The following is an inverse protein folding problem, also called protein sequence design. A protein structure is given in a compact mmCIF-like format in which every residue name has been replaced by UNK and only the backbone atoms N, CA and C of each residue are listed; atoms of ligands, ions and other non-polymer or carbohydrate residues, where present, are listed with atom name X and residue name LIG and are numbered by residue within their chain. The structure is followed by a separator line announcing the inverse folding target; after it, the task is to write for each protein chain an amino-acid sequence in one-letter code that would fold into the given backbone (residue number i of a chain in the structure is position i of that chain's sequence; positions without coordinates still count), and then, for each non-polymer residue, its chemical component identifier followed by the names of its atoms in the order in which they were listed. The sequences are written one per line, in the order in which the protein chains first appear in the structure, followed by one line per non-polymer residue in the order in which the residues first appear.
data_IF_380872050104
#
_entry.id   IF_380872050104
#
_cell.length_a   1.000
_cell.length_b   1.000
_cell.length_c   1.000
_cell.angle_alpha   90.00
_cell.angle_beta   90.00
_cell.angle_gamma   90.00
#
_symmetry.space_group_name_H-M   'P 1'
#
loop_
_entity.id
_entity.type
_entity.pdbx_description
1 polymer ?
#
# COMPACT_ATOMS: atom_id res chain seq x y z
N UNK A 1 4.42 -4.51 -21.37
CA UNK A 1 2.74 -4.18 -20.97
C UNK A 1 2.77 -2.64 -20.99
N UNK A 2 1.49 -1.82 -21.83
CA UNK A 2 1.65 -0.38 -21.25
C UNK A 2 1.29 -0.11 -19.96
N UNK A 3 1.82 0.82 -19.36
CA UNK A 3 1.61 0.74 -17.82
C UNK A 3 0.60 1.53 -17.88
N UNK A 4 -0.41 1.96 -18.83
CA UNK A 4 -1.67 2.83 -18.79
C UNK A 4 -2.76 1.64 -18.82
N UNK A 5 -2.73 0.03 -19.96
CA UNK A 5 -3.25 -0.49 -19.74
C UNK A 5 -3.26 -1.27 -18.80
N UNK A 6 -2.35 -1.20 -17.81
CA UNK A 6 -2.40 -1.92 -16.42
C UNK A 6 -3.13 -1.26 -15.55
N UNK A 7 -3.20 0.47 -15.49
CA UNK A 7 -3.77 1.07 -14.30
C UNK A 7 -5.71 0.79 -15.12
N UNK A 8 -5.94 1.12 -16.31
CA UNK A 8 -7.17 0.71 -16.43
C UNK A 8 -7.35 -0.88 -15.98
N UNK A 9 -6.73 -1.81 -16.20
CA UNK A 9 -6.98 -3.03 -15.50
C UNK A 9 -6.93 -3.17 -13.92
N UNK A 10 -5.94 -2.41 -13.34
CA UNK A 10 -6.43 -2.18 -12.02
C UNK A 10 -7.33 -1.37 -11.60
N UNK A 11 -7.87 -0.35 -12.08
CA UNK A 11 -9.57 0.28 -11.78
C UNK A 11 -10.23 -0.74 -11.98
N UNK A 12 -10.47 -2.00 -13.22
CA UNK A 12 -11.05 -2.97 -12.87
C UNK A 12 -11.24 -4.08 -12.06
N UNK A 13 -10.01 -4.46 -11.24
CA UNK A 13 -10.01 -5.15 -10.14
C UNK A 13 -10.34 -4.33 -9.02
N UNK A 14 -9.99 -3.48 -8.71
CA UNK A 14 -9.93 -2.17 -7.27
C UNK A 14 -12.09 -2.65 -7.73
N UNK A 15 -12.44 -2.03 -8.61
CA UNK A 15 -13.84 -2.18 -8.79
C UNK A 15 -14.50 -3.47 -8.54
N UNK A 16 -13.83 -4.44 -8.87
CA UNK A 16 -14.83 -5.37 -8.91
C UNK A 16 -14.22 -6.13 -7.38
N UNK A 17 -13.25 -5.97 -6.36
CA UNK A 17 -13.47 -5.88 -4.84
C UNK A 17 -14.86 -5.04 -4.45
N UNK A 18 -14.16 -3.87 -4.50
CA UNK A 18 -15.32 -3.16 -3.94
C UNK A 18 -17.10 -3.82 -4.29
N UNK A 19 -17.34 -4.38 -5.49
CA UNK A 19 -18.56 -4.65 -5.73
C UNK A 19 -18.67 -5.95 -4.50
N UNK A 20 -18.02 -6.80 -4.93
CA UNK A 20 -17.80 -8.44 -4.16
C UNK A 20 -18.27 -7.95 -2.74
N UNK A 21 -17.31 -7.12 -2.20
CA UNK A 21 -17.62 -6.29 -0.58
C UNK A 21 -19.14 -5.75 -0.47
N UNK A 22 -20.18 -5.13 -1.59
CA UNK A 22 -21.23 -4.72 -1.31
C UNK A 22 -22.41 -5.98 -0.48
N UNK A 23 -22.99 -5.31 0.42
CA UNK A 23 -24.01 -6.34 0.84
C UNK A 23 -22.98 -6.87 1.92
N UNK A 24 -22.16 -7.05 2.27
CA UNK A 24 -21.03 -7.79 3.09
C UNK A 24 -21.07 -7.03 4.51
N UNK A 25 -22.14 -7.43 6.38
CA UNK A 25 -22.44 -6.21 6.67
C UNK A 25 -22.58 -7.56 8.37
N UNK A 26 -22.44 -6.58 8.94
CA UNK A 26 -22.26 -7.00 10.52
C UNK A 26 -21.28 -8.54 10.62
N UNK A 27 -21.74 -9.28 11.30
CA UNK A 27 -21.21 -10.86 11.61
C UNK A 27 -20.43 -11.45 10.47
N UNK A 28 -21.17 -11.24 9.46
CA UNK A 28 -20.25 -12.14 7.89
C UNK A 28 -19.39 -11.15 7.64
N UNK A 29 -19.20 -9.64 7.75
CA UNK A 29 -18.22 -8.83 7.70
C UNK A 29 -16.78 -9.06 8.75
N UNK A 30 -17.20 -9.52 9.69
CA UNK A 30 -16.16 -10.35 11.01
C UNK A 30 -16.36 -11.39 10.65
N UNK A 31 -16.45 -12.27 9.95
CA UNK A 31 -16.55 -13.96 9.87
C UNK A 31 -15.00 -14.17 9.85
N UNK A 32 -14.36 -15.23 10.37
CA UNK A 32 -12.65 -15.32 10.32
C UNK A 32 -13.12 -16.77 9.54
N UNK A 33 -11.25 -17.17 8.63
CA UNK A 33 -11.14 -17.93 8.29
C UNK A 33 -10.44 -18.71 9.35
N UNK A 34 -9.78 -19.79 8.70
CA UNK A 34 -9.18 -20.82 9.85
C UNK A 34 -7.79 -20.41 9.75
N UNK A 35 -7.37 -19.55 9.19
CA UNK A 35 -5.79 -18.88 8.87
C UNK A 35 -6.04 -17.36 10.11
N UNK A 36 -4.93 -17.87 11.25
CA UNK A 36 -4.49 -16.64 11.90
C UNK A 36 -4.33 -15.41 10.99
N UNK A 37 -5.28 -14.25 11.87
CA UNK A 37 -5.38 -13.25 10.61
C UNK A 37 -6.60 -12.73 10.41
N UNK A 38 -6.99 -13.72 9.11
CA UNK A 38 -7.08 -13.90 8.02
C UNK A 38 -8.81 -13.50 8.16
N UNK A 39 -9.96 -12.50 7.73
CA UNK A 39 -11.43 -12.35 7.42
C UNK A 39 -11.80 -13.03 6.34
N UNK A 40 -12.69 -13.78 6.20
CA UNK A 40 -13.61 -13.94 5.07
C UNK A 40 -13.98 -12.80 3.85
N UNK A 41 -14.00 -11.75 4.28
CA UNK A 41 -13.47 -10.56 3.15
C UNK A 41 -12.36 -10.73 2.34
N UNK A 42 -11.69 -10.91 2.93
CA UNK A 42 -10.27 -10.99 2.54
C UNK A 42 -9.59 -12.01 0.76
N UNK A 43 -10.72 -13.01 1.32
CA UNK A 43 -10.83 -14.37 0.27
C UNK A 43 -12.10 -14.15 -0.84
N UNK A 44 -13.16 -13.10 -0.34
CA UNK A 44 -13.80 -12.54 -1.42
C UNK A 44 -13.10 -11.56 -1.91
N UNK A 45 -12.72 -10.28 -1.73
CA UNK A 45 -11.90 -9.23 -2.10
C UNK A 45 -10.37 -10.36 -2.95
N UNK A 46 -9.94 -10.91 -2.75
CA UNK A 46 -8.93 -11.31 -3.50
C UNK A 46 -9.45 -12.20 -4.66
N UNK A 47 -10.80 -13.67 -4.96
CA UNK A 47 -11.06 -13.64 -5.83
C UNK A 47 -11.41 -13.10 -6.70
N UNK A 48 -12.39 -11.92 -6.79
CA UNK A 48 -12.85 -11.00 -7.38
C UNK A 48 -11.61 -10.14 -8.08
N UNK A 49 -10.67 -9.96 -7.42
CA UNK A 49 -9.03 -9.17 -7.92
C UNK A 49 -8.53 -10.23 -9.17
N UNK A 50 -8.48 -11.48 -8.78
CA UNK A 50 -7.88 -12.56 -9.47
C UNK A 50 -8.41 -12.32 -10.73
N UNK A 51 -9.79 -12.35 -10.50
CA UNK A 51 -10.83 -12.76 -11.59
C UNK A 51 -10.18 -11.57 -12.99
N UNK A 52 -10.47 -10.55 -12.50
CA UNK A 52 -9.77 -9.83 -13.69
C UNK A 52 -8.27 -9.57 -13.78
N UNK A 53 -7.46 -9.75 -12.92
CA UNK A 53 -5.72 -10.19 -13.33
C UNK A 53 -5.71 -11.11 -14.10
N UNK A 54 -6.08 -12.11 -14.18
CA UNK A 54 -5.83 -13.82 -14.78
C UNK A 54 -6.14 -13.29 -16.12
N UNK A 55 -7.21 -12.69 -16.58
CA UNK A 55 -7.53 -11.78 -17.90
C UNK A 55 -6.12 -11.64 -18.73
N UNK A 56 -5.19 -11.08 -17.86
CA UNK A 56 -3.51 -10.24 -18.47
C UNK A 56 -2.53 -11.67 -18.62
N UNK A 57 -1.69 -11.02 -19.26
CA UNK A 57 -0.30 -12.02 -19.42
C UNK A 57 0.55 -11.35 -18.54
N UNK A 58 0.24 -12.02 -17.32
CA UNK A 58 1.34 -11.28 -16.27
C UNK A 58 1.16 -12.35 -15.36
N UNK A 59 2.66 -12.39 -14.28
CA UNK A 59 2.54 -12.92 -13.18
C UNK A 59 1.45 -12.26 -11.82
N UNK A 60 0.90 -13.39 -11.01
CA UNK A 60 0.51 -11.92 -9.85
C UNK A 60 1.06 -12.30 -8.63
N UNK A 61 0.88 -11.84 -7.53
CA UNK A 61 1.43 -12.50 -6.47
C UNK A 61 0.55 -11.70 -5.40
N UNK A 62 -0.41 -12.34 -4.78
CA UNK A 62 -1.29 -12.10 -3.72
C UNK A 62 -0.86 -12.03 -2.37
N UNK A 63 -1.40 -11.18 -1.55
CA UNK A 63 -1.44 -11.81 -0.22
C UNK A 63 -2.17 -12.78 0.06
N UNK A 64 -3.44 -13.29 -0.18
CA UNK A 64 -4.03 -14.21 0.14
C UNK A 64 -4.02 -15.63 -0.09
N UNK A 65 -3.69 -16.01 -1.94
CA UNK A 65 -3.59 -16.76 -3.32
C UNK A 65 -2.21 -16.86 -3.26
N UNK A 66 -1.40 -16.37 -2.98
CA UNK A 66 0.16 -16.22 -3.32
C UNK A 66 0.22 -16.37 -4.37
N UNK A 67 1.50 -17.01 -5.16
CA UNK A 67 1.46 -16.79 -6.65
C UNK A 67 0.90 -17.52 -7.50
N UNK A 68 0.10 -16.68 -8.75
CA UNK A 68 -0.93 -17.54 -10.02
C UNK A 68 0.01 -16.80 -11.26
N UNK A 69 -1.59 -16.97 -12.22
CA UNK A 69 -1.42 -16.20 -13.30
C UNK A 69 0.14 -16.91 -14.26
N UNK A 70 0.71 -16.08 -15.32
CA UNK A 70 1.66 -16.42 -16.59
C UNK A 70 2.82 -15.85 -15.48
N UNK A 71 3.76 -17.21 -14.81
CA UNK A 71 4.55 -17.18 -14.36
C UNK A 71 6.29 -17.05 -15.49
N UNK A 72 5.78 -16.92 -16.44
CA UNK A 72 6.91 -16.56 -17.64
C UNK A 72 7.23 -15.20 -18.07
N UNK A 73 6.20 -14.46 -17.70
CA UNK A 73 5.68 -12.97 -17.63
C UNK A 73 7.20 -12.25 -17.45
N UNK A 74 7.58 -11.21 -17.64
CA UNK A 74 8.42 -10.46 -17.53
C UNK A 74 7.55 -9.06 -16.38
N UNK A 75 6.21 -8.66 -16.13
CA UNK A 75 5.96 -8.43 -15.77
C UNK A 75 5.03 -9.03 -14.42
N UNK A 76 5.07 -8.49 -12.98
CA UNK A 76 4.43 -9.60 -12.25
C UNK A 76 3.32 -7.94 -11.39
N UNK A 77 2.82 -8.55 -11.06
CA UNK A 77 1.59 -7.79 -10.30
C UNK A 77 1.45 -8.32 -9.00
N UNK A 78 1.91 -7.55 -7.84
CA UNK A 78 1.81 -7.34 -6.55
C UNK A 78 0.24 -6.94 -6.43
N UNK A 79 -0.62 -7.95 -5.36
CA UNK A 79 -1.65 -7.10 -4.74
C UNK A 79 -2.28 -7.41 -3.63
N UNK A 80 -2.51 -6.94 -2.56
CA UNK A 80 -3.33 -6.37 -1.47
C UNK A 80 -5.29 -6.20 -1.64
N UNK A 81 -5.59 -7.28 -1.55
CA UNK A 81 -7.14 -6.90 -1.66
C UNK A 81 -7.71 -6.31 -0.96
N UNK A 82 -7.55 -6.08 0.39
CA UNK A 82 -7.62 -5.97 1.46
C UNK A 82 -6.91 -5.25 2.51
N UNK A 83 -5.54 -4.00 2.28
CA UNK A 83 -5.08 -3.63 3.55
C UNK A 83 -5.48 -3.08 4.20
N UNK A 84 -5.78 -3.42 5.46
CA UNK A 84 -6.52 -2.81 6.85
C UNK A 84 -7.63 -3.58 6.80
N UNK A 85 -7.79 -4.87 6.31
CA UNK A 85 -8.86 -5.93 6.59
C UNK A 85 -9.38 -5.49 7.92
N UNK A 86 -8.77 -5.39 9.07
CA UNK A 86 -9.26 -5.69 10.29
C UNK A 86 -10.02 -3.81 10.52
N UNK A 87 -9.89 -3.12 9.86
CA UNK A 87 -10.80 -1.50 9.23
C UNK A 87 -11.85 -2.13 8.40
N UNK A 88 -11.83 -2.73 7.90
CA UNK A 88 -12.71 -3.50 6.70
C UNK A 88 -13.97 -3.87 7.54
N UNK A 89 -13.65 -4.97 8.37
CA UNK A 89 -13.94 -5.47 9.01
C UNK A 89 -14.71 -5.28 9.98
N UNK A 90 -14.49 -3.97 10.56
CA UNK A 90 -15.41 -3.01 11.36
C UNK A 90 -15.65 -1.70 11.07
N UNK A 91 -15.92 -1.44 9.76
CA UNK A 91 -16.46 -0.84 8.98
C UNK A 91 -15.88 0.58 9.08
N UNK A 92 -14.19 0.80 9.73
CA UNK A 92 -13.64 1.79 9.51
C UNK A 92 -12.96 2.07 8.32
N UNK A 93 -13.41 3.71 7.92
CA UNK A 93 -13.26 3.88 6.49
C UNK A 93 -12.16 4.50 6.17
N UNK A 94 -10.83 3.32 6.35
CA UNK A 94 -9.64 3.62 6.41
C UNK A 94 -9.33 1.98 6.01
N UNK A 95 -8.66 1.83 4.78
CA UNK A 95 -8.72 0.34 3.66
C UNK A 95 -8.58 0.73 2.51
N UNK A 96 -8.01 -0.44 1.97
CA UNK A 96 -7.52 -0.04 0.86
C UNK A 96 -7.33 -1.63 0.00
N UNK A 97 -7.56 -1.22 -1.40
CA UNK A 97 -7.12 -2.31 -2.57
C UNK A 97 -5.87 -1.71 -2.82
N UNK A 98 -4.40 -2.59 -3.01
CA UNK A 98 -3.44 -1.98 -3.42
C UNK A 98 -2.99 -2.82 -4.57
N UNK A 99 -2.45 -2.87 -5.46
CA UNK A 99 -1.77 -2.94 -6.69
C UNK A 99 -0.55 -2.34 -7.19
N UNK A 100 0.46 -3.31 -7.41
CA UNK A 100 1.59 -2.63 -8.21
C UNK A 100 2.26 -3.47 -9.40
N UNK A 101 2.27 -3.13 -10.35
CA UNK A 101 2.97 -4.24 -11.25
C UNK A 101 4.66 -3.51 -11.43
N UNK A 102 5.34 -4.70 -11.59
CA UNK A 102 6.85 -4.68 -11.31
C UNK A 102 7.17 -5.03 -12.33
N UNK A 103 8.45 -4.55 -13.29
CA UNK A 103 9.38 -5.19 -14.38
C UNK A 103 10.56 -5.39 -13.91
N UNK A 104 11.65 -5.65 -14.48
CA UNK A 104 13.21 -5.80 -14.02
C UNK A 104 13.51 -3.85 -13.46
N UNK A 105 12.85 -3.02 -14.02
CA UNK A 105 13.46 -1.77 -13.40
C UNK A 105 12.90 -1.41 -12.07
N UNK A 106 12.59 -2.32 -11.34
CA UNK A 106 11.10 -2.36 -10.10
C UNK A 106 9.88 -1.82 -10.34
N UNK A 107 9.11 -1.09 -9.40
CA UNK A 107 7.52 -0.70 -9.52
C UNK A 107 7.84 0.35 -10.97
N UNK A 108 6.33 -0.29 -11.52
CA UNK A 108 6.14 0.35 -13.42
C UNK A 108 4.99 1.26 -13.11
N UNK A 109 3.93 0.56 -12.22
CA UNK A 109 2.32 1.36 -12.27
C UNK A 109 1.55 0.59 -11.01
N UNK A 110 0.38 1.71 -10.48
CA UNK A 110 0.60 1.27 -9.28
C UNK A 110 -0.66 2.14 -8.93
N UNK A 111 -1.94 1.47 -8.42
CA UNK A 111 -3.18 1.65 -7.87
C UNK A 111 -3.64 1.29 -6.41
N UNK A 112 -3.64 2.54 -5.94
CA UNK A 112 -4.14 1.94 -3.80
C UNK A 112 -5.46 2.91 -4.01
N UNK A 113 -6.24 2.48 -4.52
CA UNK A 113 -7.90 2.78 -3.65
C UNK A 113 -8.57 2.84 -2.16
N UNK A 114 -8.72 3.58 -1.91
CA UNK A 114 -9.82 3.68 -0.60
C UNK A 114 -10.88 3.45 -0.70
N UNK A 115 -11.26 1.81 -0.56
CA UNK A 115 -12.42 1.09 -0.78
C UNK A 115 -13.87 1.92 0.37
N UNK A 116 -13.56 2.30 1.06
CA UNK A 116 -14.43 3.02 1.80
C UNK A 116 -15.26 4.42 0.89
N UNK A 117 -14.16 5.06 0.89
CA UNK A 117 -14.15 6.59 0.02
C UNK A 117 -14.18 6.66 -1.14
N UNK A 118 -13.87 5.86 -1.75
CA UNK A 118 -13.68 5.46 -3.31
C UNK A 118 -12.33 7.08 -3.85
N UNK A 119 -11.61 7.44 -2.89
CA UNK A 119 -10.28 7.91 -3.24
C UNK A 119 -9.34 7.30 -3.97
N UNK A 120 -9.03 7.31 -4.86
CA UNK A 120 -7.77 6.75 -5.79
C UNK A 120 -6.45 7.33 -6.13
N UNK A 121 -5.64 6.35 -5.92
CA UNK A 121 -3.86 7.30 -6.08
C UNK A 121 -3.54 6.45 -7.11
N UNK A 122 -2.57 6.98 -7.90
CA UNK A 122 -2.10 6.01 -9.23
C UNK A 122 -0.89 7.03 -9.41
N UNK A 123 0.26 5.67 -9.55
CA UNK A 123 1.40 6.19 -10.40
C UNK A 123 1.98 5.81 -11.33
N UNK A 124 2.51 6.16 -12.49
CA UNK A 124 3.50 5.47 -13.23
C UNK A 124 5.26 5.95 -13.26
N UNK A 125 5.58 4.81 -13.10
CA UNK A 125 7.43 5.15 -13.10
C UNK A 125 7.94 6.40 -14.46
N UNK A 126 8.13 7.29 -13.50
CA UNK A 126 8.85 8.82 -14.34
C UNK A 126 7.63 9.45 -14.58
N UNK A 127 6.29 9.63 -14.25
CA UNK A 127 5.02 10.68 -14.75
C UNK A 127 5.00 11.14 -13.50
N UNK A 128 4.66 10.80 -12.42
CA UNK A 128 4.55 11.43 -11.51
C UNK A 128 3.51 10.62 -10.84
N UNK A 129 2.84 11.07 -9.57
CA UNK A 129 1.84 10.72 -8.47
C UNK A 129 0.49 11.19 -8.68
N UNK A 130 -0.68 10.77 -8.60
CA UNK A 130 -1.94 11.57 -8.43
C UNK A 130 -2.88 10.71 -7.00
N UNK A 131 -3.94 11.56 -7.08
CA UNK A 131 -4.51 11.68 -6.12
C UNK A 131 -5.96 12.31 -6.25
N UNK A 132 -7.11 11.26 -7.72
CA UNK A 132 -8.08 11.49 -8.11
C UNK A 132 -8.18 12.76 -9.31
N UNK A 133 -6.71 12.66 -9.80
CA UNK A 133 -6.12 13.47 -10.87
C UNK A 133 -5.55 14.53 -10.33
N UNK A 134 -5.29 14.73 -9.64
CA UNK A 134 -4.89 15.89 -8.91
C UNK A 134 -3.42 15.24 -8.39
N UNK A 135 -2.15 16.22 -9.01
CA UNK A 135 -1.23 15.64 -8.94
C UNK A 135 -0.36 15.64 -7.57
N UNK A 136 -0.14 14.50 -7.00
CA UNK A 136 0.57 14.98 -5.70
C UNK A 136 2.01 15.52 -5.53
N UNK A 137 2.27 15.90 -4.10
CA UNK A 137 3.37 16.29 -3.90
C UNK A 137 3.76 16.50 -2.49
N UNK A 138 5.30 15.35 -2.04
CA UNK A 138 5.15 15.27 -0.87
C UNK A 138 5.16 16.47 0.37
N UNK A 139 5.45 16.62 1.36
CA UNK A 139 5.10 17.87 2.35
C UNK A 139 6.80 18.29 2.34
N UNK A 140 6.82 19.33 2.75
CA UNK A 140 8.44 19.87 2.74
C UNK A 140 9.01 20.16 4.79
N UNK A 141 7.89 19.36 5.29
CA UNK A 141 8.60 19.33 7.39
C UNK A 141 9.68 18.82 6.98
N UNK A 142 10.77 19.62 7.57
CA UNK A 142 12.15 19.27 7.94
C UNK A 142 11.77 18.59 9.26
N UNK A 143 10.88 19.34 10.20
CA UNK A 143 11.56 19.06 11.78
C UNK A 143 10.49 18.40 12.26
N UNK A 144 11.10 17.49 12.88
CA UNK A 144 9.95 16.25 13.57
C UNK A 144 8.89 16.66 14.58
N UNK A 145 9.40 17.92 15.32
CA UNK A 145 8.26 18.77 15.96
C UNK A 145 7.12 19.43 15.25
N UNK A 146 7.41 19.58 14.22
CA UNK A 146 6.13 20.04 13.45
C UNK A 146 5.69 19.11 12.52
N UNK A 147 5.68 17.80 12.85
CA UNK A 147 5.50 16.81 12.16
C UNK A 147 4.42 15.99 12.13
N UNK A 148 3.31 15.46 11.66
CA UNK A 148 2.35 14.70 12.06
C UNK A 148 2.42 13.23 10.93
N UNK A 149 2.89 12.35 11.62
CA UNK A 149 3.43 11.00 11.72
C UNK A 149 3.04 10.13 11.60
N UNK A 150 2.21 8.84 10.59
CA UNK A 150 1.64 7.88 10.73
C UNK A 150 2.39 6.93 10.95
N UNK A 151 1.87 5.71 12.17
CA UNK A 151 2.67 4.61 12.65
C UNK A 151 2.03 3.57 12.30
N UNK A 152 2.84 2.37 11.91
CA UNK A 152 2.82 1.31 12.30
C UNK A 152 3.20 0.57 13.38
N UNK A 153 2.74 0.01 14.33
CA UNK A 153 3.41 -0.19 15.95
C UNK A 153 3.65 0.84 16.23
N UNK A 154 3.79 0.42 17.95
CA UNK A 154 4.75 1.23 18.54
C UNK A 154 6.17 1.66 18.93
N UNK A 155 6.34 2.81 18.53
CA UNK A 155 8.41 2.73 18.97
C UNK A 155 8.61 2.58 19.91
N UNK A 156 9.87 1.94 20.10
CA UNK A 156 10.49 2.29 21.58
C UNK A 156 11.29 3.58 21.78
N UNK A 157 11.34 4.21 20.97
CA UNK A 157 11.81 5.80 21.05
C UNK A 157 10.56 6.86 20.88
N UNK A 158 9.91 7.31 21.77
CA UNK A 158 8.76 8.55 21.07
C UNK A 158 9.62 9.84 21.02
N UNK A 159 9.84 10.23 19.76
CA UNK A 159 10.53 11.32 19.55
C UNK A 159 9.29 12.23 19.32
N UNK A 160 9.60 13.95 19.92
CA UNK A 160 8.79 15.13 20.28
C UNK A 160 8.08 15.51 18.73
N UNK A 161 7.39 14.48 18.08
CA UNK A 161 6.48 14.87 17.16
C UNK A 161 5.07 15.99 17.14
N UNK A 162 4.71 16.47 16.32
CA UNK A 162 3.79 17.29 16.47
C UNK A 162 1.81 16.16 16.86
N UNK A 163 2.08 15.25 16.07
CA UNK A 163 1.04 14.85 16.15
C UNK A 163 1.79 12.69 15.75
N UNK A 164 0.54 11.92 15.91
CA UNK A 164 0.92 10.85 15.71
C UNK A 164 -0.29 10.21 15.10
N UNK A 165 -0.99 9.41 13.93
CA UNK A 165 -2.28 8.55 13.73
C UNK A 165 -1.05 6.97 13.96
N UNK A 166 -1.87 5.94 14.10
CA UNK A 166 -1.92 4.88 14.03
C UNK A 166 -3.08 4.49 13.26
N UNK A 167 -3.39 4.12 12.01
CA UNK A 167 -4.58 4.10 10.81
C UNK A 167 -4.88 2.78 10.40
N UNK A 168 -4.30 2.12 10.36
CA UNK A 168 -4.11 0.30 10.47
C UNK A 168 -4.48 0.09 8.85
N UNK A 169 -3.77 0.90 7.71
CA UNK A 169 -3.32 0.18 6.57
C UNK A 169 -1.97 1.04 6.00
N UNK A 170 -1.08 0.12 5.31
CA UNK A 170 0.37 0.74 5.47
C UNK A 170 0.31 1.13 3.66
N UNK A 171 -0.35 0.92 2.90
CA UNK A 171 -0.69 1.57 1.50
C UNK A 171 -1.41 3.27 1.78
N UNK A 172 -2.25 3.19 2.29
CA UNK A 172 -3.02 4.56 1.96
C UNK A 172 -1.94 5.31 3.38
N UNK A 173 -1.28 5.06 4.03
CA UNK A 173 -0.53 5.67 5.15
C UNK A 173 0.50 6.12 3.85
N UNK A 174 1.06 5.52 2.94
CA UNK A 174 2.03 5.59 2.24
C UNK A 174 1.97 6.84 1.01
N UNK A 175 0.69 6.10 0.53
CA UNK A 175 -0.57 7.21 -0.35
C UNK A 175 -0.89 8.83 0.51
N UNK A 176 -0.86 8.74 1.47
CA UNK A 176 -1.58 10.25 2.62
C UNK A 176 0.41 10.74 2.81
N UNK A 177 1.40 10.07 2.69
CA UNK A 177 2.85 10.85 2.72
C UNK A 177 3.27 11.38 1.50
N UNK A 178 2.71 10.46 0.20
CA UNK A 178 3.32 10.90 -1.07
C UNK A 178 2.34 12.33 -1.09
N UNK A 179 1.24 12.39 -0.80
CA UNK A 179 0.31 13.22 -0.99
C UNK A 179 0.20 14.96 -0.50
N UNK A 180 1.29 14.78 0.63
CA UNK A 180 1.81 15.75 1.77
C UNK A 180 0.84 15.90 2.58
N UNK A 181 -0.80 15.10 3.22
CA UNK A 181 -1.26 14.77 4.14
C UNK A 181 -0.84 14.60 5.66
N UNK A 182 0.07 13.68 5.54
CA UNK A 182 0.66 13.14 6.25
C UNK A 182 2.05 13.73 6.30
N UNK A 183 2.91 13.92 7.25
CA UNK A 183 4.51 14.36 6.73
C UNK A 183 5.99 12.84 6.75
N UNK A 184 4.86 12.01 7.27
CA UNK A 184 5.97 10.91 7.54
C UNK A 184 5.42 9.23 7.92
N UNK A 185 6.06 8.35 7.30
CA UNK A 185 5.03 6.91 8.03
C UNK A 185 6.66 6.30 8.56
N UNK A 186 6.18 5.67 9.24
CA UNK A 186 7.31 4.93 10.80
C UNK A 186 6.38 3.47 11.13
N UNK A 187 6.98 2.41 10.06
CA UNK A 187 6.92 1.45 10.49
C UNK A 187 7.94 0.49 11.93
N UNK A 188 7.60 0.35 12.45
CA UNK A 188 8.25 -0.76 14.04
C UNK A 188 8.32 -1.86 13.97
N UNK A 189 6.93 -2.51 13.18
CA UNK A 189 6.80 -3.91 13.45
C UNK A 189 7.72 -4.91 12.80
N UNK A 190 8.26 -4.13 11.03
CA UNK A 190 8.85 -5.21 10.25
C UNK A 190 8.33 -6.69 9.91
N UNK A 191 6.91 -6.07 9.48
CA UNK A 191 6.24 -7.40 9.47
C UNK A 191 5.27 -7.11 7.84
N UNK A 192 5.58 -5.78 7.32
CA UNK A 192 5.46 -5.41 5.64
C UNK A 192 6.18 -6.27 4.72
N UNK A 193 5.33 -6.68 3.87
CA UNK A 193 4.99 -7.65 2.55
C UNK A 193 5.25 -6.89 1.55
N UNK A 194 5.52 -7.17 0.20
CA UNK A 194 5.44 -6.85 -0.71
C UNK A 194 3.97 -5.83 -1.27
N UNK A 195 3.14 -6.36 -0.90
CA UNK A 195 1.90 -6.03 -0.82
C UNK A 195 0.98 -5.11 -0.20
N UNK A 196 1.79 -4.86 0.74
CA UNK A 196 1.19 -3.59 1.56
C UNK A 196 1.76 -2.05 1.64
N UNK A 197 3.52 -2.29 0.71
CA UNK A 197 4.02 -1.24 0.47
C UNK A 197 4.17 -0.84 -0.55
N UNK A 198 4.76 -1.78 -1.81
CA UNK A 198 4.83 -1.25 -3.47
C UNK A 198 4.27 -0.39 -3.93
N UNK A 199 2.81 -0.29 -3.77
CA UNK A 199 2.16 0.97 -4.18
C UNK A 199 2.48 2.54 -3.87
N UNK A 200 2.58 2.17 -2.42
CA UNK A 200 3.25 3.40 -1.56
C UNK A 200 4.14 3.51 -1.98
N UNK A 201 5.08 3.38 -1.73
CA UNK A 201 6.46 3.37 -2.60
C UNK A 201 6.67 3.89 -3.91
N UNK A 202 6.32 3.75 -4.88
CA UNK A 202 6.04 4.34 -5.87
C UNK A 202 5.58 5.64 -6.27
N UNK A 203 4.26 5.70 -5.48
CA UNK A 203 3.64 7.15 -5.61
C UNK A 203 4.26 7.71 -4.32
N UNK A 204 4.86 7.75 -3.40
CA UNK A 204 6.35 8.52 -2.87
C UNK A 204 7.39 8.68 -3.48
N UNK A 205 8.14 8.02 -4.23
CA UNK A 205 9.02 8.42 -4.99
C UNK A 205 8.52 9.09 -6.33
N UNK A 206 7.49 8.95 -7.15
CA UNK A 206 6.51 9.87 -7.13
C UNK A 206 6.03 11.29 -7.19
N UNK A 207 6.10 11.19 -5.67
CA UNK A 207 5.99 12.33 -5.46
C UNK A 207 6.92 13.07 -4.90
N UNK A 208 7.98 13.01 -4.93
CA UNK A 208 9.30 13.24 -4.67
C UNK A 208 9.74 12.89 -2.55
N UNK A 209 8.72 12.18 -1.99
CA UNK A 209 9.14 11.68 -0.40
C UNK A 209 10.39 10.69 -0.81
N UNK A 210 10.72 10.58 0.38
CA UNK A 210 12.04 9.67 0.63
C UNK A 210 11.32 8.40 0.95
N UNK A 211 11.50 7.49 0.65
CA UNK A 211 11.20 5.92 1.69
C UNK A 211 12.29 4.98 1.57
N UNK A 212 12.31 4.08 2.22
CA UNK A 212 13.38 3.31 2.46
C UNK A 212 12.67 2.22 3.36
N UNK A 213 13.40 0.85 3.57
CA UNK A 213 13.60 0.02 4.15
C UNK A 213 14.68 0.24 5.27
N UNK A 214 14.21 0.33 6.54
CA UNK A 214 14.80 0.98 7.92
C UNK A 214 16.25 -0.32 8.28
N UNK A 215 15.99 -1.24 7.63
CA UNK A 215 17.25 -1.77 7.61
C UNK A 215 18.11 -2.38 6.68
N UNK A 216 17.80 -0.89 5.36
CA UNK A 216 18.56 -0.28 4.37
C UNK A 216 18.36 -1.79 3.02
N UNK A 217 17.27 -2.44 3.09
CA UNK A 217 17.16 -3.94 2.14
C UNK A 217 16.45 -2.65 1.02
N UNK A 218 16.48 -3.72 0.02
CA UNK A 218 15.80 -3.43 -1.37
C UNK A 218 14.00 -3.48 -1.09
N UNK A 219 13.07 -2.35 -1.31
CA UNK A 219 12.29 -2.25 -1.41
C UNK A 219 11.34 -2.87 -2.91
N UNK A 220 12.13 -3.06 -3.81
CA UNK A 220 11.61 -3.42 -4.69
C UNK A 220 12.03 -5.20 -4.95
N UNK A 221 10.97 -5.57 -4.16
CA UNK A 221 11.18 -7.35 -4.56
C UNK A 221 9.10 -7.58 -4.83
N UNK A 222 9.05 -8.38 -5.32
CA UNK A 222 8.11 -9.22 -5.39
C UNK A 222 7.69 -10.64 -4.52
N UNK A 223 9.00 -10.81 -3.57
CA UNK A 223 8.86 -12.02 -3.26
C UNK A 223 7.64 -11.89 -1.94
N UNK A 224 6.31 -12.88 -2.18
CA UNK A 224 6.18 -12.71 -1.03
C UNK A 224 6.51 -13.44 0.22
N UNK A 225 7.65 -13.81 0.42
CA UNK A 225 8.13 -14.27 1.83
C UNK A 225 8.96 -12.96 2.49
N UNK A 226 9.28 -11.90 1.72
CA UNK A 226 10.10 -11.11 2.58
C UNK A 226 9.35 -10.18 3.19
N UNK A 227 9.98 -9.39 4.06
CA UNK A 227 9.65 -8.86 5.11
C UNK A 227 10.24 -7.21 5.48
N UNK A 228 9.70 -6.34 5.10
CA UNK A 228 10.34 -4.87 5.23
C UNK A 228 9.64 -4.05 6.26
N UNK A 229 10.69 -3.20 7.49
CA UNK A 229 10.60 -2.14 8.35
C UNK A 229 10.19 -0.48 6.96
N UNK A 230 9.33 -0.52 6.71
CA UNK A 230 9.16 0.50 5.69
C UNK A 230 9.02 1.79 6.39
N UNK A 231 9.62 2.48 5.82
CA UNK A 231 10.14 4.27 6.41
C UNK A 231 10.05 5.31 5.64
N UNK A 232 8.83 6.48 5.56
CA UNK A 232 9.05 7.37 4.56
C UNK A 232 8.77 8.70 5.12
N UNK A 233 9.20 9.70 4.35
CA UNK A 233 8.88 11.24 4.81
C UNK A 233 9.18 11.66 3.32
N UNK A 234 8.65 13.17 3.44
CA UNK A 234 8.11 14.26 2.76
C UNK A 234 9.58 14.87 2.44
N UNK A 235 10.62 14.93 3.65
CA UNK A 235 11.94 15.21 3.20
C UNK A 235 13.02 14.60 3.83
N UNK A 236 14.37 14.55 3.33
CA UNK A 236 15.25 13.78 3.81
C UNK A 236 15.90 14.25 5.23
N UNK A 237 15.88 14.89 5.65
CA UNK A 237 16.02 15.43 7.15
C UNK A 237 14.85 14.66 8.26
N UNK A 238 13.69 15.06 7.41
CA UNK A 238 12.74 13.84 8.93
C UNK A 238 12.77 12.30 8.29
N UNK A 239 13.33 12.14 7.01
CA UNK A 239 13.50 10.61 7.13
C UNK A 239 14.49 10.17 8.21
N UNK A 240 15.49 11.22 8.38
CA UNK A 240 16.94 10.91 8.82
C UNK A 240 16.37 10.50 10.36
N UNK A 241 15.42 11.73 10.62
CA UNK A 241 14.96 11.69 11.87
C UNK A 241 14.44 10.42 12.43
N UNK A 242 13.20 10.15 11.69
CA UNK A 242 12.40 8.75 11.96
C UNK A 242 13.01 7.40 11.74
N UNK A 243 14.25 7.47 11.01
CA UNK A 243 15.29 6.47 11.05
C UNK A 243 16.02 6.07 12.75
N UNK A 244 16.02 6.93 13.29
CA UNK A 244 16.59 6.51 14.78
C UNK A 244 15.32 6.31 15.80
N UNK A 245 14.12 6.05 15.04
CA UNK A 245 13.07 5.72 16.28
C UNK A 245 12.54 3.98 15.47
N UNK A 246 13.11 4.02 14.30
CA UNK A 246 12.59 2.53 13.65
C UNK A 246 13.83 1.45 14.75
N UNK A 247 15.15 1.77 14.98
CA UNK A 247 15.48 0.50 16.01
C UNK A 247 15.00 0.31 17.04
#
# INVERSE_FOLDING_TARGET
MDPHALLDAFDAAAAAVGSALVGVHGSDRRARTDRPGQYAIDLLADAAALGVLHDLPVAVVSEESGVSGDRSSPIVVVVDPVDGSSNAARDLPYWATSLCAMDAGGPLAALVVNQATGVAHRAVRGEGAFRDGMRMRASSTERVEDAVVALSGLPGLILPWKQFRVLGSAALALCDVAAGAIDGFLDVSSWHAPWDYLGGVLMCTEAGAVVADAGGRALDTADGTARRQVLAAGTAALHATLLRAAS
#
